data_IF_112528459514
#
_entry.id   IF_112528459514
#
_cell.length_a   1.000
_cell.length_b   1.000
_cell.length_c   1.000
_cell.angle_alpha   90.00
_cell.angle_beta   90.00
_cell.angle_gamma   90.00
#
_symmetry.space_group_name_H-M   'P 1'
#
loop_
_entity.id
_entity.type
_entity.pdbx_description
1 polymer ?
#
# COMPACT_ATOMS: atom_id res chain seq x y z
N UNK A 1 38.91 77.14 9.91
CA UNK A 1 40.75 77.07 10.99
C UNK A 1 40.17 76.41 12.52
N UNK A 2 41.65 75.66 13.04
CA UNK A 2 42.44 74.87 11.91
C UNK A 2 42.56 73.52 12.76
N UNK A 3 42.91 72.07 11.97
CA UNK A 3 43.82 71.65 12.24
C UNK A 3 43.49 69.78 13.55
N UNK A 4 43.89 68.52 12.69
CA UNK A 4 44.91 67.89 13.61
C UNK A 4 44.06 66.85 14.33
N UNK A 5 44.25 65.87 14.46
CA UNK A 5 45.43 64.90 13.97
C UNK A 5 45.12 63.65 13.76
N UNK A 6 44.92 62.82 12.48
CA UNK A 6 46.26 61.50 12.51
C UNK A 6 46.72 60.77 13.67
N UNK A 7 46.37 59.28 13.18
CA UNK A 7 47.11 57.86 13.83
C UNK A 7 47.26 57.76 15.16
N UNK A 8 47.93 56.21 15.60
CA UNK A 8 47.42 54.93 14.31
C UNK A 8 48.06 53.53 15.41
N UNK A 9 48.01 52.39 15.16
CA UNK A 9 48.55 51.26 15.96
C UNK A 9 47.69 50.75 16.76
N UNK A 10 47.25 49.61 16.70
CA UNK A 10 48.30 48.31 16.83
C UNK A 10 46.94 47.18 16.94
N UNK A 11 46.98 45.80 16.07
CA UNK A 11 47.38 44.09 16.04
C UNK A 11 46.34 43.55 17.55
N UNK A 12 45.49 42.60 17.34
CA UNK A 12 45.82 41.47 17.52
C UNK A 12 45.85 40.95 19.17
N UNK A 13 44.28 40.75 19.41
CA UNK A 13 43.90 39.34 20.62
C UNK A 13 42.50 38.44 20.40
N UNK A 14 42.84 37.48 20.64
CA UNK A 14 42.07 36.07 20.32
C UNK A 14 40.84 36.28 21.07
N UNK A 15 39.34 35.97 20.56
CA UNK A 15 38.06 35.98 21.66
C UNK A 15 37.52 35.02 20.35
N UNK A 16 36.95 33.76 21.32
CA UNK A 16 37.17 33.21 22.38
C UNK A 16 35.35 32.85 22.13
N UNK A 17 35.27 31.66 21.71
CA UNK A 17 34.12 30.38 21.33
C UNK A 17 33.63 30.43 22.57
N UNK A 18 32.43 30.84 23.21
CA UNK A 18 31.86 30.03 24.72
C UNK A 18 29.67 30.93 23.90
N UNK A 19 29.09 29.83 23.40
CA UNK A 19 28.05 29.75 23.27
C UNK A 19 27.29 29.51 24.54
N UNK A 20 26.13 30.09 25.40
CA UNK A 20 24.98 29.56 26.31
C UNK A 20 24.73 28.67 25.90
N UNK A 21 24.59 27.86 27.08
CA UNK A 21 23.59 26.28 26.94
C UNK A 21 22.09 26.77 26.88
N UNK A 22 21.11 26.00 26.85
CA UNK A 22 20.10 25.87 26.88
C UNK A 22 19.24 24.67 27.62
N UNK A 23 18.62 24.29 28.10
CA UNK A 23 18.61 23.47 29.37
C UNK A 23 18.45 21.60 28.71
N UNK A 24 19.06 20.69 29.69
CA UNK A 24 18.26 18.87 29.47
C UNK A 24 17.14 19.01 30.02
N UNK A 25 16.07 18.62 29.18
CA UNK A 25 14.88 17.98 28.72
C UNK A 25 15.17 16.61 28.85
N UNK A 26 15.41 16.01 29.80
CA UNK A 26 15.22 14.48 29.91
C UNK A 26 13.61 14.07 29.15
N UNK A 27 14.37 13.78 27.46
CA UNK A 27 13.51 13.01 26.52
C UNK A 27 13.26 11.73 26.17
N UNK A 28 12.40 10.71 26.97
CA UNK A 28 12.11 9.80 26.73
C UNK A 28 12.43 9.55 25.87
N UNK A 29 13.33 8.39 25.31
CA UNK A 29 13.91 7.26 24.00
C UNK A 29 12.31 6.53 23.49
N UNK A 30 11.51 7.03 22.99
CA UNK A 30 10.24 6.18 22.25
C UNK A 30 10.04 7.15 21.20
N UNK A 31 10.50 6.59 19.97
CA UNK A 31 10.05 6.92 18.63
C UNK A 31 9.72 5.10 18.02
N UNK A 32 8.76 4.20 18.49
CA UNK A 32 8.09 3.34 17.57
C UNK A 32 8.25 4.10 15.97
N UNK A 33 9.24 4.16 15.53
CA UNK A 33 9.04 3.77 13.69
C UNK A 33 8.80 2.23 13.36
N UNK A 34 6.99 2.16 12.87
CA UNK A 34 6.78 0.79 12.03
C UNK A 34 7.88 0.40 11.05
N UNK A 35 8.44 -0.75 11.40
CA UNK A 35 9.24 -1.03 10.10
C UNK A 35 8.76 -1.38 9.01
N UNK A 36 9.46 -0.83 8.08
CA UNK A 36 8.83 -0.84 6.06
C UNK A 36 8.18 -2.26 5.92
N UNK A 37 8.04 -3.54 6.57
CA UNK A 37 7.50 -4.28 6.10
C UNK A 37 5.91 -4.12 7.18
N UNK A 38 5.84 -3.43 8.20
CA UNK A 38 4.49 -3.08 9.10
C UNK A 38 3.62 -2.20 8.03
N UNK A 39 4.18 -1.14 8.08
CA UNK A 39 4.27 0.14 7.05
C UNK A 39 3.53 -0.41 5.98
N UNK A 40 3.80 -1.33 5.34
CA UNK A 40 3.24 -1.98 3.93
C UNK A 40 2.28 -3.01 4.19
N UNK A 41 2.42 -3.88 5.54
CA UNK A 41 0.77 -4.52 5.49
C UNK A 41 -0.01 -3.29 6.37
N UNK A 42 0.08 -2.65 6.81
CA UNK A 42 -0.97 -1.53 7.68
C UNK A 42 -1.60 -0.77 6.20
N UNK A 43 -0.71 -0.81 4.87
CA UNK A 43 -1.32 0.09 3.67
C UNK A 43 -1.99 -1.10 3.22
N UNK A 44 -1.36 -2.26 2.93
CA UNK A 44 -2.29 -3.39 2.35
C UNK A 44 -3.42 -3.70 2.84
N UNK A 45 -3.84 -3.63 4.05
CA UNK A 45 -4.94 -3.56 4.96
C UNK A 45 -6.28 -2.64 4.35
N UNK A 46 -5.23 -1.43 4.29
CA UNK A 46 -6.06 -0.15 4.63
C UNK A 46 -6.76 -0.43 2.70
N UNK A 47 -6.33 -0.35 1.43
CA UNK A 47 -6.51 -0.60 0.39
C UNK A 47 -7.21 -1.62 0.31
N UNK A 48 -7.08 -3.01 0.81
CA UNK A 48 -7.90 -3.91 0.83
C UNK A 48 -9.40 -3.28 1.46
N UNK A 49 -9.72 -2.40 2.33
CA UNK A 49 -11.07 -1.91 2.99
C UNK A 49 -11.70 -0.82 1.79
N UNK A 50 -11.03 -0.61 1.26
CA UNK A 50 -11.05 0.80 0.26
C UNK A 50 -11.78 -0.09 -1.07
N UNK A 51 -10.99 -0.92 -0.97
CA UNK A 51 -11.61 -1.94 -2.22
C UNK A 51 -12.92 -2.92 -2.42
N UNK A 52 -12.97 -3.55 -0.96
CA UNK A 52 -14.37 -3.68 -0.42
C UNK A 52 -15.69 -2.33 -0.50
N UNK A 53 -15.23 -1.57 0.01
CA UNK A 53 -16.19 -0.17 0.11
C UNK A 53 -16.25 -0.43 -1.63
N UNK A 54 -15.52 -0.34 -2.17
CA UNK A 54 -15.61 0.16 -3.57
C UNK A 54 -16.66 -0.87 -4.49
N UNK A 55 -16.48 -2.41 -4.39
CA UNK A 55 -17.05 -2.84 -4.55
C UNK A 55 -18.64 -3.23 -3.97
N UNK A 56 -19.52 -2.81 -2.87
CA UNK A 56 -20.24 -2.86 -1.90
C UNK A 56 -20.78 -1.72 -2.77
N UNK A 57 -20.49 -0.56 -2.66
CA UNK A 57 -21.25 1.08 -3.57
C UNK A 57 -21.63 0.32 -4.93
N UNK A 58 -20.69 -0.47 -5.52
CA UNK A 58 -21.20 -0.93 -6.80
C UNK A 58 -22.26 -2.11 -7.02
N UNK A 59 -22.50 -2.42 -5.64
CA UNK A 59 -23.77 -3.32 -5.73
C UNK A 59 -22.84 -5.09 -5.91
N UNK A 60 -22.29 -4.85 -5.39
CA UNK A 60 -21.48 -6.51 -4.87
C UNK A 60 -21.84 -6.68 -3.21
N UNK A 61 -21.72 -8.02 -3.09
CA UNK A 61 -21.68 -8.58 -1.71
C UNK A 61 -20.36 -8.70 -1.57
N UNK A 62 -19.85 -8.69 0.04
CA UNK A 62 -18.62 -8.73 0.09
C UNK A 62 -18.73 -10.18 0.84
N UNK A 63 -18.16 -11.70 0.17
CA UNK A 63 -18.30 -12.73 1.05
C UNK A 63 -16.89 -12.91 1.66
N UNK A 64 -16.03 -12.22 1.64
CA UNK A 64 -14.89 -12.63 2.45
C UNK A 64 -13.60 -11.89 2.35
N UNK A 65 -12.92 -11.50 3.03
CA UNK A 65 -11.44 -10.71 3.10
C UNK A 65 -10.74 -11.51 3.57
N UNK A 66 -9.75 -11.19 2.39
CA UNK A 66 -8.30 -11.85 2.62
C UNK A 66 -8.54 -13.78 3.39
N UNK A 67 -8.59 -14.23 2.19
CA UNK A 67 -9.18 -15.67 2.63
C UNK A 67 -8.11 -16.28 2.45
N UNK A 68 -7.51 -17.63 2.90
CA UNK A 68 -6.55 -18.63 3.35
C UNK A 68 -6.95 -19.48 2.67
N UNK A 69 -6.07 -20.49 2.11
CA UNK A 69 -6.28 -21.91 1.77
C UNK A 69 -4.25 -22.61 2.15
N UNK A 70 -4.02 -22.98 3.09
CA UNK A 70 -3.11 -23.75 2.57
C UNK A 70 -2.01 -22.52 2.78
N UNK A 71 -0.90 -22.49 1.63
CA UNK A 71 -0.09 -21.36 1.37
C UNK A 71 -0.51 -20.09 -0.09
N UNK A 72 -2.02 -20.34 -0.42
CA UNK A 72 -2.52 -19.54 -1.22
C UNK A 72 -3.40 -18.41 -0.02
N UNK A 73 -3.45 -17.42 -1.20
CA UNK A 73 -4.42 -16.05 -0.58
C UNK A 73 -5.03 -15.35 -1.40
N UNK A 74 -6.58 -14.98 -1.07
CA UNK A 74 -7.36 -14.25 -2.02
C UNK A 74 -7.61 -12.74 -1.49
N UNK A 75 -7.56 -11.69 -1.95
CA UNK A 75 -7.74 -10.70 -1.16
C UNK A 75 -9.00 -10.17 -0.17
N UNK A 76 -10.04 -10.55 -1.50
CA UNK A 76 -11.44 -10.21 -1.45
C UNK A 76 -12.27 -11.27 -2.81
N UNK A 77 -13.24 -11.80 -1.98
CA UNK A 77 -13.91 -12.95 -2.66
C UNK A 77 -16.10 -11.80 -2.97
N UNK A 78 -16.05 -11.37 -3.95
CA UNK A 78 -17.35 -10.68 -3.99
C UNK A 78 -18.08 -10.88 -4.87
N UNK A 79 -19.44 -11.03 -4.43
CA UNK A 79 -20.79 -11.88 -5.51
C UNK A 79 -21.80 -10.87 -6.13
N UNK A 80 -22.28 -10.73 -7.06
CA UNK A 80 -22.90 -9.63 -7.85
C UNK A 80 -24.30 -10.69 -8.35
N UNK A 81 -25.07 -11.16 -8.13
CA UNK A 81 -26.32 -11.99 -9.21
C UNK A 81 -25.68 -13.35 -8.71
N UNK A 82 -25.26 -14.43 -10.28
CA UNK A 82 -24.44 -15.40 -10.30
C UNK A 82 -23.37 -15.33 -9.91
N UNK A 83 -22.86 -14.16 -10.52
CA UNK A 83 -21.08 -13.94 -10.64
C UNK A 83 -20.56 -14.11 -9.47
N UNK A 84 -19.55 -14.46 -9.23
CA UNK A 84 -18.64 -14.58 -8.09
C UNK A 84 -17.13 -14.09 -8.86
N UNK A 85 -16.55 -12.74 -7.81
CA UNK A 85 -15.26 -12.28 -8.36
C UNK A 85 -14.13 -12.92 -7.55
N UNK A 86 -12.99 -13.15 -7.64
CA UNK A 86 -11.73 -13.31 -7.14
C UNK A 86 -10.62 -11.83 -7.57
N UNK A 87 -10.69 -11.61 -6.69
CA UNK A 87 -10.47 -10.10 -6.50
C UNK A 87 -8.56 -10.03 -5.78
N UNK A 88 -7.72 -9.62 -6.82
CA UNK A 88 -6.13 -9.21 -6.31
C UNK A 88 -5.92 -8.03 -6.03
N UNK A 89 -5.70 -7.28 -4.65
CA UNK A 89 -5.64 -5.99 -4.73
C UNK A 89 -3.73 -5.49 -4.47
N UNK A 90 -3.33 -4.47 -5.39
CA UNK A 90 -2.29 -4.09 -5.86
C UNK A 90 -2.29 -2.61 -5.08
N UNK A 91 -1.20 -2.21 -4.44
CA UNK A 91 -0.31 -0.79 -4.09
C UNK A 91 0.47 -0.55 -5.52
N UNK A 92 0.02 0.42 -6.46
CA UNK A 92 0.98 0.72 -7.22
C UNK A 92 1.37 2.29 -7.44
N UNK A 93 2.82 2.39 -7.03
CA UNK A 93 3.65 3.85 -7.22
C UNK A 93 3.83 4.57 -8.11
N UNK A 94 3.14 4.08 -9.39
CA UNK A 94 3.51 4.95 -10.57
C UNK A 94 2.52 4.69 -11.68
N UNK A 95 2.16 4.96 -12.72
CA UNK A 95 1.18 5.45 -13.82
C UNK A 95 1.82 4.41 -14.93
N UNK A 96 2.86 3.83 -14.43
CA UNK A 96 3.71 3.59 -15.99
C UNK A 96 3.57 2.24 -16.31
N UNK A 97 2.37 1.60 -16.43
CA UNK A 97 2.70 0.34 -16.18
C UNK A 97 1.52 0.08 -17.14
N UNK A 98 1.30 -1.39 -18.04
CA UNK A 98 0.04 -2.01 -18.87
C UNK A 98 -0.64 -2.75 -18.37
N UNK A 99 -1.58 -3.46 -18.62
CA UNK A 99 -2.94 -4.32 -18.20
C UNK A 99 -2.15 -4.76 -17.34
N UNK A 100 -3.08 -4.98 -16.21
CA UNK A 100 -2.71 -5.60 -14.90
C UNK A 100 -2.50 -7.38 -15.12
N UNK A 101 -3.11 -7.78 -15.90
CA UNK A 101 -2.89 -9.23 -16.32
C UNK A 101 -1.46 -9.39 -16.91
N UNK A 102 -0.55 -8.38 -17.04
CA UNK A 102 0.71 -8.31 -17.25
C UNK A 102 1.69 -8.01 -16.02
N UNK A 103 1.11 -7.64 -14.87
CA UNK A 103 1.64 -7.88 -13.67
C UNK A 103 1.29 -9.00 -12.67
N UNK A 104 0.37 -10.32 -12.69
CA UNK A 104 -0.36 -11.01 -12.40
C UNK A 104 0.66 -12.31 -12.86
N UNK A 105 1.28 -12.56 -12.19
CA UNK A 105 2.50 -13.57 -12.86
C UNK A 105 2.24 -14.92 -13.11
N UNK A 106 2.49 -15.93 -13.77
CA UNK A 106 1.67 -17.08 -14.24
C UNK A 106 1.13 -17.80 -13.04
N UNK A 107 2.40 -17.73 -11.98
CA UNK A 107 2.38 -18.49 -10.65
C UNK A 107 1.46 -18.05 -9.20
N UNK A 108 0.95 -16.80 -9.96
CA UNK A 108 -0.54 -15.85 -8.88
C UNK A 108 -1.24 -15.81 -9.63
N UNK A 109 -1.19 -16.28 -10.66
CA UNK A 109 -2.44 -16.56 -11.65
C UNK A 109 -2.88 -18.11 -10.95
N UNK A 110 -2.02 -19.43 -11.27
CA UNK A 110 -2.03 -20.63 -10.74
C UNK A 110 -2.71 -20.77 -9.48
N UNK A 111 -2.05 -19.65 -8.38
CA UNK A 111 -2.34 -19.99 -7.22
C UNK A 111 -3.65 -19.35 -6.84
N UNK A 112 -3.78 -18.26 -7.44
CA UNK A 112 -5.20 -18.06 -7.18
C UNK A 112 -6.53 -18.66 -7.97
N UNK A 113 -6.41 -19.53 -9.21
CA UNK A 113 -7.26 -20.46 -9.84
C UNK A 113 -7.18 -20.92 -8.86
N UNK A 114 -5.94 -21.91 -8.09
CA UNK A 114 -6.36 -23.57 -7.09
C UNK A 114 -6.93 -22.80 -6.02
N UNK A 115 -6.89 -21.43 -5.36
CA UNK A 115 -7.60 -20.81 -4.46
C UNK A 115 -9.27 -20.72 -4.65
N UNK A 116 -9.42 -20.31 -5.49
CA UNK A 116 -10.65 -19.95 -5.83
C UNK A 116 -11.46 -20.95 -6.00
N UNK A 117 -10.53 -22.50 -6.90
CA UNK A 117 -11.37 -23.55 -6.43
C UNK A 117 -11.65 -24.38 -5.23
N UNK A 118 -10.44 -24.07 -4.86
CA UNK A 118 -11.07 -24.80 -3.11
C UNK A 118 -12.08 -23.74 -2.36
N UNK A 119 -12.28 -22.66 -2.83
CA UNK A 119 -13.24 -21.47 -2.10
C UNK A 119 -14.67 -22.35 -2.72
N UNK A 120 -14.95 -22.43 -3.74
CA UNK A 120 -15.71 -22.92 -4.24
C UNK A 120 -16.17 -24.29 -3.75
N UNK A 121 -15.18 -25.20 -3.53
CA UNK A 121 -15.51 -26.69 -3.01
C UNK A 121 -16.13 -26.75 -1.57
N UNK A 122 -15.21 -25.44 -0.61
CA UNK A 122 -15.09 -25.63 0.72
C UNK A 122 -16.90 -24.82 0.87
N UNK A 123 -17.52 -24.16 0.06
CA UNK A 123 -18.46 -23.46 0.39
C UNK A 123 -19.63 -23.72 -0.53
N UNK A 124 -19.50 -25.34 -0.87
CA UNK A 124 -20.56 -26.20 -1.99
C UNK A 124 -21.11 -25.27 -3.38
N UNK A 125 -20.48 -24.25 -3.76
CA UNK A 125 -20.71 -23.14 -4.82
C UNK A 125 -21.07 -23.87 -6.00
N UNK A 126 -21.84 -23.95 -6.72
CA UNK A 126 -22.26 -24.55 -7.90
C UNK A 126 -23.01 -23.83 -8.80
N UNK A 127 -22.54 -23.68 -10.38
CA UNK A 127 -23.39 -22.96 -11.11
C UNK A 127 -23.27 -21.70 -11.54
N UNK A 128 -22.44 -20.76 -10.92
CA UNK A 128 -21.44 -19.35 -10.61
C UNK A 128 -20.98 -19.19 -11.47
N UNK A 129 -21.05 -18.10 -12.34
CA UNK A 129 -19.61 -17.16 -13.51
C UNK A 129 -18.82 -17.38 -12.27
N UNK A 130 -17.70 -17.75 -12.83
CA UNK A 130 -16.28 -17.38 -12.34
C UNK A 130 -15.71 -16.34 -12.95
N UNK A 131 -14.77 -15.34 -12.19
CA UNK A 131 -14.02 -13.97 -12.75
C UNK A 131 -12.90 -13.88 -11.92
N UNK A 132 -11.25 -12.99 -12.55
CA UNK A 132 -10.42 -12.99 -11.91
C UNK A 132 -10.58 -11.21 -11.46
N UNK A 133 -10.44 -10.57 -10.99
CA UNK A 133 -10.51 -9.41 -10.92
C UNK A 133 -9.02 -8.70 -10.68
N UNK A 134 -8.21 -7.78 -10.74
CA UNK A 134 -7.59 -6.81 -10.46
C UNK A 134 -8.19 -5.60 -10.08
N UNK A 135 -7.77 -4.92 -8.85
CA UNK A 135 -7.78 -3.51 -8.25
C UNK A 135 -6.52 -2.93 -7.63
N UNK A 136 -6.34 -1.58 -8.07
CA UNK A 136 -4.66 -0.78 -7.66
C UNK A 136 -4.99 -0.25 -7.47
N UNK A 137 -4.34 0.82 -6.52
CA UNK A 137 -4.45 1.95 -6.18
C UNK A 137 -2.97 2.90 -6.69
N UNK A 138 -3.55 3.61 -7.40
CA UNK A 138 -2.40 4.81 -8.02
C UNK A 138 -2.58 5.92 -8.03
N UNK A 139 -1.47 6.94 -7.72
CA UNK A 139 -1.66 8.52 -6.89
C UNK A 139 -2.71 8.73 -6.21
N UNK A 140 -3.45 7.78 -5.60
CA UNK A 140 -4.49 7.91 -4.38
C UNK A 140 -5.86 7.48 -5.45
N UNK A 141 -5.74 6.99 -6.40
CA UNK A 141 -6.75 6.76 -7.43
C UNK A 141 -7.46 4.78 -7.28
N UNK A 142 -8.35 4.91 -7.15
CA UNK A 142 -8.81 3.43 -7.08
C UNK A 142 -9.20 2.80 -8.40
N UNK A 143 -8.53 1.65 -9.56
CA UNK A 143 -9.09 1.54 -10.51
C UNK A 143 -9.19 0.06 -10.73
N UNK A 144 -10.58 -0.39 -11.05
CA UNK A 144 -10.96 -1.80 -11.21
C UNK A 144 -10.68 -2.66 -12.52
N UNK A 145 -10.41 -3.42 -12.78
CA UNK A 145 -10.02 -3.96 -14.11
C UNK A 145 -10.93 -5.63 -13.79
N UNK A 146 -12.13 -5.33 -13.76
CA UNK A 146 -12.89 -6.84 -14.21
C UNK A 146 -12.54 -7.35 -15.30
N UNK A 147 -12.23 -9.07 -14.68
CA UNK A 147 -11.50 -10.10 -15.51
C UNK A 147 -10.68 -9.82 -16.52
N UNK A 148 -9.45 -9.28 -15.32
CA UNK A 148 -8.20 -9.28 -15.55
C UNK A 148 -7.33 -10.38 -16.48
N UNK A 149 -7.52 -11.78 -15.78
CA UNK A 149 -7.46 -12.71 -16.25
C UNK A 149 -7.96 -13.59 -16.35
N UNK A 150 -7.82 -15.14 -17.30
CA UNK A 150 -8.81 -16.51 -17.02
C UNK A 150 -8.08 -17.03 -16.02
N UNK A 151 -8.87 -18.43 -15.84
CA UNK A 151 -8.37 -19.31 -14.82
C UNK A 151 -7.29 -20.25 -15.70
N UNK A 152 -6.29 -20.99 -14.86
CA UNK A 152 -5.16 -21.30 -15.52
C UNK A 152 -5.41 -23.06 -14.70
N UNK A 153 -5.16 -23.94 -15.64
CA UNK A 153 -5.47 -25.29 -15.04
C UNK A 153 -3.86 -25.32 -14.05
#
# INVERSE_FOLDING_TARGET
MPSSKKGRHSEKGRCGLAFGEPPTNNIPSSKDHPSEKRRRLETGQTFERLAAAFFEQNGFEILQRNWRTGRREIDLIVKKGNLIAFVEVKSASSKKYGHPANRVDERKIANLTKAAQQYLIDNKIEGCDLRFDVVTFVNGKLEHFPDAFPATD
#
